data_IF_823471358528
#
_entry.id   IF_823471358528
#
_cell.length_a   1.000
_cell.length_b   1.000
_cell.length_c   1.000
_cell.angle_alpha   90.00
_cell.angle_beta   90.00
_cell.angle_gamma   90.00
#
_symmetry.space_group_name_H-M   'P 1'
#
loop_
_entity.id
_entity.type
_entity.pdbx_description
1 polymer ?
#
# COMPACT_ATOMS: atom_id res chain seq x y z
N UNK A 1 -6.24 -6.68 11.61
CA UNK A 1 -5.58 -5.72 10.85
C UNK A 1 -5.11 -5.35 9.83
N UNK A 2 -4.21 -6.01 9.49
CA UNK A 2 -3.54 -5.87 7.82
C UNK A 2 -4.40 -6.21 6.46
N UNK A 3 -5.94 -6.64 6.73
CA UNK A 3 -6.70 -6.62 5.54
C UNK A 3 -7.24 -5.40 5.07
N UNK A 4 -7.66 -4.70 6.45
CA UNK A 4 -8.38 -3.16 6.13
C UNK A 4 -7.34 -2.45 5.15
N UNK A 5 -6.38 -2.15 5.87
CA UNK A 5 -5.23 -1.03 5.64
C UNK A 5 -4.73 -1.33 3.91
N UNK A 6 -4.91 -3.03 3.37
CA UNK A 6 -4.68 -3.17 1.94
C UNK A 6 -5.47 -3.14 1.35
N UNK A 7 -7.24 -3.16 1.80
CA UNK A 7 -8.31 -2.35 0.93
C UNK A 7 -8.27 -1.04 0.48
N UNK A 8 -8.16 -0.74 1.39
CA UNK A 8 -7.68 1.11 1.36
C UNK A 8 -6.53 1.41 0.79
N UNK A 9 -5.32 0.52 0.81
CA UNK A 9 -4.20 1.31 0.03
C UNK A 9 -4.79 0.69 -1.62
N UNK A 10 -4.75 -0.53 -1.63
CA UNK A 10 -5.64 -1.11 -3.17
C UNK A 10 -6.34 -0.31 -3.81
N UNK A 11 -7.59 0.14 -2.98
CA UNK A 11 -8.42 1.14 -3.48
C UNK A 11 -7.68 2.58 -4.43
N UNK A 12 -6.88 3.53 -3.39
CA UNK A 12 -6.06 4.73 -3.87
C UNK A 12 -5.37 4.04 -4.38
N UNK A 13 -4.66 2.98 -4.79
CA UNK A 13 -4.33 2.65 -6.38
C UNK A 13 -5.00 2.69 -7.24
N UNK A 14 -6.10 2.36 -7.15
CA UNK A 14 -6.83 1.89 -8.04
C UNK A 14 -7.74 2.88 -8.75
N UNK A 15 -7.73 3.94 -7.92
CA UNK A 15 -8.25 5.45 -8.27
C UNK A 15 -6.94 6.31 -8.83
N UNK A 16 -6.06 5.94 -8.64
CA UNK A 16 -4.91 6.89 -9.40
C UNK A 16 -4.84 7.17 -10.86
N UNK A 17 -4.81 8.02 -11.88
CA UNK A 17 -4.57 8.02 -13.19
C UNK A 17 -3.42 6.95 -14.18
N UNK A 18 -2.75 6.32 -13.14
CA UNK A 18 -1.85 5.50 -13.55
C UNK A 18 -1.81 4.11 -13.18
N UNK A 19 -1.38 3.02 -13.83
CA UNK A 19 -1.55 1.75 -14.02
C UNK A 19 -0.96 1.14 -12.30
N UNK A 20 -1.11 0.55 -11.39
CA UNK A 20 -0.41 -0.22 -10.31
C UNK A 20 0.91 -0.38 -10.48
N UNK A 21 1.55 -1.12 -12.10
CA UNK A 21 3.07 -1.23 -12.50
C UNK A 21 3.94 0.17 -12.81
N UNK A 22 2.79 1.58 -13.09
CA UNK A 22 3.45 2.74 -13.27
C UNK A 22 3.72 3.18 -12.08
N UNK A 23 2.82 2.79 -11.05
CA UNK A 23 3.01 3.68 -9.20
C UNK A 23 4.19 2.72 -8.74
N UNK A 24 4.75 1.44 -9.23
CA UNK A 24 5.48 0.74 -8.54
C UNK A 24 6.53 1.29 -9.05
N UNK A 25 6.86 1.45 -10.37
CA UNK A 25 8.31 2.18 -11.16
C UNK A 25 8.47 3.72 -10.65
N UNK A 26 7.40 4.46 -10.10
CA UNK A 26 7.57 5.83 -10.27
C UNK A 26 8.19 5.66 -8.30
N UNK A 27 7.62 4.57 -7.72
CA UNK A 27 9.10 4.31 -6.35
C UNK A 27 9.74 3.73 -6.30
N UNK A 28 10.48 3.37 -7.28
CA UNK A 28 11.60 2.74 -8.14
C UNK A 28 11.38 1.18 -7.38
N UNK A 29 10.13 0.54 -7.42
CA UNK A 29 9.71 -0.56 -6.90
C UNK A 29 9.45 -1.47 -8.11
N UNK A 30 9.98 -2.84 -7.86
CA UNK A 30 9.88 -3.64 -8.48
C UNK A 30 8.17 -3.93 -8.52
N UNK A 31 7.17 -4.17 -10.22
CA UNK A 31 6.10 -4.21 -9.82
C UNK A 31 5.72 -5.49 -9.30
N UNK A 32 6.50 -6.88 -9.04
CA UNK A 32 6.17 -7.94 -8.65
C UNK A 32 6.13 -7.92 -7.28
N UNK A 33 7.19 -7.11 -6.52
CA UNK A 33 7.08 -6.63 -5.28
C UNK A 33 5.88 -6.21 -4.50
N UNK A 34 5.30 -5.08 -5.48
CA UNK A 34 3.98 -4.30 -5.05
C UNK A 34 2.94 -5.52 -5.20
N UNK A 35 2.77 -5.89 -5.87
CA UNK A 35 1.77 -6.93 -6.22
C UNK A 35 1.65 -8.36 -4.60
N UNK A 36 2.94 -8.31 -4.68
CA UNK A 36 3.29 -9.81 -4.07
C UNK A 36 2.75 -8.85 -2.77
N UNK A 37 3.19 -7.94 -2.17
CA UNK A 37 2.57 -7.01 -1.37
C UNK A 37 1.16 -6.52 -1.04
N UNK A 38 0.50 -6.57 -1.83
CA UNK A 38 -1.20 -6.04 -2.29
C UNK A 38 -1.47 -7.98 -2.19
N UNK A 39 -1.28 -9.23 -1.85
CA UNK A 39 -1.28 -10.51 -2.29
C UNK A 39 -0.74 -10.81 -0.59
N UNK A 40 0.25 -10.55 -0.24
CA UNK A 40 0.47 -11.55 1.40
C UNK A 40 -0.19 -10.81 2.81
N UNK A 41 -1.26 -11.94 3.09
CA UNK A 41 -1.78 -11.48 3.90
C UNK A 41 -0.81 -11.66 5.25
N UNK A 42 -0.79 -11.25 6.29
CA UNK A 42 0.49 -11.17 7.89
C UNK A 42 1.53 -9.80 8.10
N UNK A 43 2.39 -9.77 8.06
CA UNK A 43 3.50 -9.04 8.17
C UNK A 43 3.64 -8.10 6.90
N UNK A 44 2.94 -6.84 7.40
CA UNK A 44 3.52 -5.19 6.83
C UNK A 44 4.69 -5.75 6.35
N UNK A 45 4.97 -6.09 4.51
CA UNK A 45 6.02 -5.73 3.58
C UNK A 45 6.28 -4.52 4.33
N UNK A 46 7.51 -4.23 4.61
CA UNK A 46 8.58 -2.86 4.15
C UNK A 46 8.57 -1.86 3.51
N UNK A 47 8.11 -2.24 1.83
CA UNK A 47 7.31 -1.30 0.90
C UNK A 47 6.08 -0.64 1.38
N UNK A 48 5.22 -1.01 2.41
CA UNK A 48 4.11 -0.50 2.33
C UNK A 48 4.59 1.24 3.30
N UNK A 49 5.53 1.28 3.57
CA UNK A 49 5.77 2.94 4.65
C UNK A 49 6.31 3.32 2.84
N UNK A 50 6.87 3.10 2.13
CA UNK A 50 7.13 3.89 0.74
C UNK A 50 5.58 3.90 -0.04
N UNK A 51 4.95 3.37 -0.34
CA UNK A 51 3.37 3.00 -0.88
C UNK A 51 2.49 4.37 -0.34
N UNK A 52 2.32 3.93 0.95
CA UNK A 52 1.60 5.22 1.77
C UNK A 52 2.28 6.74 2.04
N UNK A 53 3.61 6.50 2.45
CA UNK A 53 4.29 7.61 1.68
C UNK A 53 3.99 8.43 0.46
N UNK A 54 4.05 7.88 -0.38
CA UNK A 54 3.94 8.43 -1.77
C UNK A 54 2.29 8.60 -2.21
N UNK A 55 1.53 7.91 -1.66
CA UNK A 55 -0.05 7.95 -1.83
C UNK A 55 -0.41 9.63 -0.58
N UNK A 56 0.38 9.97 0.38
CA UNK A 56 0.20 11.27 1.17
C UNK A 56 -0.52 10.77 2.17
N UNK A 57 -0.09 9.30 2.46
CA UNK A 57 -1.24 8.70 3.75
C UNK A 57 0.25 8.39 4.08
N UNK A 58 -0.54 9.04 5.79
CA UNK A 58 0.69 8.18 7.06
C UNK A 58 -0.10 6.95 7.57
N UNK A 59 1.31 5.88 7.61
CA UNK A 59 0.51 4.94 9.09
C UNK A 59 0.15 5.53 9.88
N UNK A 60 -1.33 5.41 10.49
CA UNK A 60 -1.90 6.43 11.24
C UNK A 60 -2.33 5.04 12.68
N UNK A 61 -2.01 4.67 13.94
CA UNK A 61 -2.22 4.05 14.67
C UNK A 61 -3.55 4.51 15.46
N UNK A 62 -4.78 4.51 14.77
CA UNK A 62 -5.55 5.03 15.73
C UNK A 62 -6.03 3.56 16.49
N UNK A 63 -6.48 4.37 17.70
CA UNK A 63 -6.60 3.55 18.89
C UNK A 63 -7.80 3.36 19.12
N UNK A 64 -7.97 1.93 18.62
CA UNK A 64 -9.19 1.24 19.18
C UNK A 64 -9.91 1.56 20.54
N UNK A 65 -10.67 2.15 20.58
CA UNK A 65 -11.55 2.75 21.49
C UNK A 65 -11.92 1.15 22.68
N UNK A 66 -11.84 0.93 24.01
CA UNK A 66 -12.61 -0.24 24.45
C UNK A 66 -14.00 -0.21 24.44
#
# INVERSE_FOLDING_TARGET
MNDEIRKKVKKAIEELPMSQAEFARQLELNPRVLNRALLHQGKTPEVWEKVLAALGYRFTIEKIED
#
